data_IF_022858421003
#
_entry.id   IF_022858421003
#
_cell.length_a   1.000
_cell.length_b   1.000
_cell.length_c   1.000
_cell.angle_alpha   90.00
_cell.angle_beta   90.00
_cell.angle_gamma   90.00
#
_symmetry.space_group_name_H-M   'P 1'
#
loop_
_entity.id
_entity.type
_entity.pdbx_description
1 polymer ?
#
# COMPACT_ATOMS: atom_id res chain seq x y z
N UNK A 1 0.07 27.18 8.95
CA UNK A 1 -1.35 26.04 9.67
C UNK A 1 -0.66 25.56 10.49
N UNK A 2 -0.72 25.29 11.47
CA UNK A 2 -0.45 24.19 12.12
C UNK A 2 -0.96 22.47 11.65
N UNK A 3 0.00 21.35 11.62
CA UNK A 3 -0.77 20.46 10.92
C UNK A 3 -1.48 19.78 12.38
N UNK A 4 -2.61 19.19 11.61
CA UNK A 4 -3.62 18.71 12.65
C UNK A 4 -2.94 17.24 13.16
N UNK A 5 -3.07 17.15 14.56
CA UNK A 5 -2.74 15.40 14.58
C UNK A 5 -3.59 14.19 14.37
N UNK A 6 -2.70 12.99 14.34
CA UNK A 6 -3.41 11.89 13.88
C UNK A 6 -3.95 10.92 15.36
N UNK A 7 -5.07 10.20 15.28
CA UNK A 7 -6.05 10.31 16.66
C UNK A 7 -6.16 8.90 15.72
N UNK A 8 -5.97 7.89 17.06
CA UNK A 8 -5.63 6.55 16.51
C UNK A 8 -7.38 6.34 17.29
N UNK A 9 -8.17 5.78 16.38
CA UNK A 9 -9.38 5.77 16.92
C UNK A 9 -10.13 4.51 16.17
N UNK A 10 -9.78 3.75 15.43
CA UNK A 10 -9.58 2.27 14.67
C UNK A 10 -8.73 1.58 14.46
N UNK A 11 -8.86 0.29 14.17
CA UNK A 11 -7.69 -0.55 13.64
C UNK A 11 -7.33 -0.14 12.11
N UNK A 12 -5.66 -0.03 11.96
CA UNK A 12 -5.47 0.66 10.76
C UNK A 12 -4.59 -0.77 10.09
N UNK A 13 -4.85 -0.56 8.88
CA UNK A 13 -4.91 -1.88 7.79
C UNK A 13 -4.29 -0.68 6.55
N UNK A 14 -3.43 -1.90 5.74
CA UNK A 14 -2.90 -1.13 4.56
C UNK A 14 -3.30 -2.13 3.30
N UNK A 15 -4.22 -1.72 2.93
CA UNK A 15 -4.63 -2.43 1.03
C UNK A 15 -4.01 -1.96 -0.22
N UNK A 16 -3.91 -2.40 -1.38
CA UNK A 16 -3.77 -1.49 -2.31
C UNK A 16 -4.26 -1.93 -3.54
N UNK A 17 -4.74 -1.36 -4.95
CA UNK A 17 -4.84 -1.91 -5.78
C UNK A 17 -3.62 -2.62 -6.79
N UNK A 18 -4.11 -3.61 -7.30
CA UNK A 18 -3.17 -4.84 -8.04
C UNK A 18 -4.28 -4.73 -9.82
N UNK A 19 -3.49 -5.15 -10.17
CA UNK A 19 -3.58 -5.62 -11.63
C UNK A 19 -3.01 -5.63 -12.94
N UNK A 20 -4.03 -5.30 -13.29
CA UNK A 20 -3.34 -5.07 -15.42
C UNK A 20 -3.21 -3.85 -15.65
N UNK A 21 -2.78 -2.78 -16.28
CA UNK A 21 -2.75 -1.98 -16.61
C UNK A 21 -4.31 -1.61 -17.59
N UNK A 22 -4.64 -0.57 -17.56
CA UNK A 22 -6.03 -0.03 -18.30
C UNK A 22 -7.43 -0.63 -17.55
N UNK A 23 -7.14 -1.76 -16.56
CA UNK A 23 -8.21 -1.90 -15.45
C UNK A 23 -8.89 -1.53 -14.81
N UNK A 24 -8.51 0.27 -14.86
CA UNK A 24 -8.95 1.11 -13.90
C UNK A 24 -8.71 0.75 -12.37
N UNK A 25 -7.51 1.09 -11.50
CA UNK A 25 -6.92 0.75 -10.57
C UNK A 25 -7.52 1.86 -9.72
N UNK A 26 -6.55 3.15 -10.35
CA UNK A 26 -6.87 4.68 -10.03
C UNK A 26 -7.95 5.10 -10.31
N UNK A 27 -8.69 4.76 -11.30
CA UNK A 27 -10.41 5.27 -11.16
C UNK A 27 -10.99 4.57 -10.34
N UNK A 28 -10.76 3.48 -9.88
CA UNK A 28 -11.80 2.74 -7.95
C UNK A 28 -11.03 3.26 -7.38
N UNK A 29 -9.40 3.61 -7.32
CA UNK A 29 -9.32 3.76 -6.04
C UNK A 29 -9.76 5.84 -5.71
N UNK A 30 -9.93 6.55 -6.96
CA UNK A 30 -10.71 7.83 -6.79
C UNK A 30 -12.03 7.40 -6.68
N UNK A 31 -12.71 6.32 -7.06
CA UNK A 31 -14.52 5.95 -6.63
C UNK A 31 -14.24 5.75 -5.20
N UNK A 32 -13.53 5.14 -4.30
CA UNK A 32 -13.68 4.69 -2.96
C UNK A 32 -13.63 6.16 -2.47
N UNK A 33 -12.15 6.94 -2.53
CA UNK A 33 -12.15 8.13 -2.32
C UNK A 33 -13.97 9.05 -2.10
N UNK A 34 -14.23 9.12 -3.68
CA UNK A 34 -15.26 9.99 -3.75
C UNK A 34 -16.53 9.34 -2.56
N UNK A 35 -16.80 8.17 -3.08
CA UNK A 35 -18.04 7.46 -2.10
C UNK A 35 -17.92 7.59 -0.72
N UNK A 36 -16.38 7.36 0.19
CA UNK A 36 -16.37 7.19 1.23
C UNK A 36 -16.32 9.31 1.71
N UNK A 37 -15.99 9.58 0.76
CA UNK A 37 -16.18 11.53 0.93
C UNK A 37 -17.39 11.59 1.39
N UNK A 38 -18.34 10.80 0.48
CA UNK A 38 -20.05 11.43 0.62
C UNK A 38 -20.24 10.69 1.95
N UNK A 39 -20.07 10.15 2.43
CA UNK A 39 -20.28 9.52 3.93
C UNK A 39 -19.51 10.27 5.08
N UNK A 40 -18.17 11.23 4.60
CA UNK A 40 -17.67 12.02 5.51
C UNK A 40 -16.25 11.05 6.11
N UNK A 41 -15.81 10.09 5.58
CA UNK A 41 -15.21 8.74 5.75
C UNK A 41 -13.83 9.43 5.30
N UNK A 42 -13.54 9.94 4.24
CA UNK A 42 -12.62 10.22 3.38
C UNK A 42 -12.40 11.88 3.01
N UNK A 43 -11.11 12.36 2.32
CA UNK A 43 -11.09 13.09 2.04
C UNK A 43 -11.33 12.99 0.19
N UNK A 44 -11.67 13.89 -0.52
CA UNK A 44 -12.26 13.55 -2.18
C UNK A 44 -10.85 13.56 -2.38
N UNK A 45 -10.59 12.66 -3.41
CA UNK A 45 -9.39 12.79 -4.17
C UNK A 45 -10.00 12.04 -5.89
N UNK A 46 -9.67 13.12 -6.25
CA UNK A 46 -9.50 13.62 -7.92
C UNK A 46 -8.01 12.07 -8.47
N UNK A 47 -8.68 11.50 -9.61
CA UNK A 47 -7.89 10.95 -10.18
C UNK A 47 -6.52 11.48 -10.65
N UNK A 48 -6.26 12.94 -11.19
CA UNK A 48 -5.15 13.82 -11.43
C UNK A 48 -4.15 14.42 -9.77
N UNK A 49 -5.08 13.86 -9.14
CA UNK A 49 -4.40 14.17 -7.91
C UNK A 49 -3.64 12.67 -7.01
N UNK A 50 -4.13 11.51 -7.79
CA UNK A 50 -3.78 10.54 -6.92
C UNK A 50 -1.81 9.83 -7.98
N UNK A 51 -2.55 10.02 -9.27
CA UNK A 51 -1.33 10.01 -10.78
C UNK A 51 -0.97 11.30 -10.54
N UNK A 52 0.15 11.78 -9.75
CA UNK A 52 0.52 13.45 -9.65
C UNK A 52 1.64 13.72 -10.27
N UNK A 53 2.34 12.71 -10.83
CA UNK A 53 3.88 12.74 -11.72
C UNK A 53 3.15 13.95 -13.43
N UNK A 54 4.10 14.38 -13.55
CA UNK A 54 3.81 14.83 -15.17
C UNK A 54 3.71 14.07 -16.00
N UNK A 55 4.76 12.81 -16.10
CA UNK A 55 4.51 11.87 -17.15
C UNK A 55 3.91 10.86 -16.69
N UNK A 56 3.40 10.83 -15.48
CA UNK A 56 1.54 9.72 -15.26
C UNK A 56 0.50 10.83 -15.91
N UNK A 57 0.46 11.69 -16.10
CA UNK A 57 -0.81 12.53 -16.67
C UNK A 57 -0.89 12.29 -17.82
N UNK A 58 0.63 12.59 -18.35
CA UNK A 58 0.98 12.60 -20.02
C UNK A 58 0.68 11.12 -20.98
N UNK A 59 1.03 10.31 -20.24
CA UNK A 59 1.02 8.69 -20.56
C UNK A 59 -0.15 8.11 -20.15
N UNK A 60 -1.29 8.84 -19.06
CA UNK A 60 -2.56 7.94 -18.47
C UNK A 60 -2.27 6.86 -17.86
N UNK A 61 -0.70 6.51 -17.30
CA UNK A 61 -0.70 5.08 -16.56
C UNK A 61 -0.12 5.82 -15.41
N UNK A 62 -0.56 4.94 -14.07
CA UNK A 62 0.31 5.04 -12.69
C UNK A 62 1.83 4.67 -13.31
N UNK A 63 2.86 5.29 -12.84
CA UNK A 63 4.42 5.26 -12.79
C UNK A 63 4.85 4.22 -11.68
N UNK A 64 4.52 5.37 -10.07
CA UNK A 64 4.88 5.32 -9.02
C UNK A 64 4.12 5.29 -8.12
N UNK A 65 3.98 4.24 -7.01
CA UNK A 65 2.71 4.21 -6.00
C UNK A 65 1.92 5.47 -5.06
N UNK A 66 1.19 5.62 -5.72
CA UNK A 66 0.33 6.49 -4.89
C UNK A 66 -0.29 5.82 -3.65
N UNK A 67 0.05 6.88 -1.96
CA UNK A 67 -0.73 6.51 -0.91
C UNK A 67 -2.22 7.36 -0.93
N UNK A 68 -2.95 6.51 -0.53
CA UNK A 68 -4.00 7.61 -0.05
C UNK A 68 -5.01 7.14 0.69
N UNK A 69 -5.36 7.88 1.97
CA UNK A 69 -5.78 7.76 3.40
C UNK A 69 -7.58 7.97 3.47
N UNK A 70 -8.33 6.61 3.81
CA UNK A 70 -9.57 6.86 4.05
C UNK A 70 -9.74 6.01 4.90
N UNK A 71 -11.50 6.19 5.59
CA UNK A 71 -12.06 5.37 6.67
C UNK A 71 -13.06 4.57 6.15
N UNK A 72 -13.64 3.59 7.03
CA UNK A 72 -14.92 3.06 6.96
C UNK A 72 -15.63 3.10 8.21
N UNK A 73 -16.60 2.78 8.80
CA UNK A 73 -16.89 2.70 10.27
C UNK A 73 -16.73 1.85 11.10
N UNK A 74 -15.77 1.13 10.41
CA UNK A 74 -14.98 0.14 11.63
C UNK A 74 -13.38 -0.28 11.16
N UNK A 75 -12.68 0.41 10.27
CA UNK A 75 -11.51 0.48 9.94
C UNK A 75 -10.97 1.91 9.77
N UNK A 76 -9.83 1.96 9.69
CA UNK A 76 -8.76 3.33 9.11
C UNK A 76 -8.07 2.39 7.98
N UNK A 77 -7.41 3.00 6.45
CA UNK A 77 -7.28 2.49 5.83
C UNK A 77 -6.02 3.36 5.22
N UNK A 78 -4.54 2.65 4.95
CA UNK A 78 -3.85 2.98 4.13
C UNK A 78 -3.80 2.65 2.84
N UNK A 79 -4.29 3.26 1.87
CA UNK A 79 -4.09 2.52 0.65
C UNK A 79 -2.97 2.96 -0.83
N UNK A 80 -2.84 1.47 -0.94
CA UNK A 80 -1.61 2.04 -1.97
C UNK A 80 -1.65 1.65 -3.65
N UNK A 81 -2.08 2.81 -4.25
CA UNK A 81 -2.27 2.54 -6.08
C UNK A 81 -0.88 2.36 -6.62
N UNK A 82 -1.33 0.58 -7.30
CA UNK A 82 -0.11 0.35 -7.94
C UNK A 82 0.05 0.91 -9.25
N UNK A 83 1.16 0.69 -9.84
CA UNK A 83 1.06 0.77 -11.48
C UNK A 83 1.07 -0.54 -11.71
N UNK A 84 0.42 -0.69 -13.28
CA UNK A 84 -0.35 -2.09 -13.67
C UNK A 84 1.00 -2.21 -14.53
N UNK A 85 1.54 -1.26 -15.25
CA UNK A 85 2.63 -1.71 -16.05
C UNK A 85 3.55 -2.55 -16.20
N UNK A 86 4.04 -3.85 -17.49
CA UNK A 86 5.17 -4.36 -16.65
C UNK A 86 6.40 -3.54 -16.36
N UNK A 87 6.72 -2.55 -17.30
CA UNK A 87 7.95 -1.41 -16.78
C UNK A 87 8.26 -1.11 -15.40
N UNK A 88 7.18 -1.38 -14.93
CA UNK A 88 6.78 -0.61 -13.19
C UNK A 88 6.56 -1.80 -12.85
N UNK A 89 7.32 -3.15 -12.11
CA UNK A 89 6.91 -3.92 -11.73
C UNK A 89 7.60 -3.91 -10.31
N UNK A 90 8.99 -3.63 -10.06
CA UNK A 90 10.01 -2.77 -8.79
C UNK A 90 8.98 -1.92 -8.19
N UNK A 91 8.21 -0.94 -8.31
CA UNK A 91 7.49 -0.01 -8.11
C UNK A 91 5.90 -1.33 -7.12
N UNK A 92 5.86 -1.76 -8.17
CA UNK A 92 3.67 -2.77 -7.62
C UNK A 92 4.72 -3.63 -6.35
N UNK A 93 5.74 -4.47 -6.35
CA UNK A 93 6.53 -5.37 -5.56
C UNK A 93 6.64 -4.46 -4.42
N UNK A 94 7.12 -2.99 -4.57
CA UNK A 94 7.39 -2.76 -3.21
C UNK A 94 5.95 -2.08 -2.85
N UNK A 95 5.19 -1.34 -3.36
CA UNK A 95 3.92 -1.49 -2.70
C UNK A 95 3.26 -2.30 -2.23
N UNK A 96 3.11 -3.69 -3.26
CA UNK A 96 2.78 -5.10 -2.39
C UNK A 96 3.27 -5.37 -1.45
N UNK A 97 4.19 -5.16 -0.90
CA UNK A 97 4.84 -5.63 0.26
C UNK A 97 4.49 -4.93 1.41
N UNK A 98 3.62 -3.41 1.52
CA UNK A 98 3.16 -2.94 2.18
C UNK A 98 2.06 -3.46 2.64
N UNK A 99 1.47 -4.22 1.74
CA UNK A 99 -0.55 -4.23 2.05
C UNK A 99 -0.22 -5.75 2.79
N UNK A 100 -1.54 -5.21 3.73
CA UNK A 100 -2.35 -6.31 4.52
C UNK A 100 -3.43 -6.99 3.80
N UNK A 101 -3.71 -6.48 2.83
CA UNK A 101 -4.45 -6.93 1.94
C UNK A 101 -4.67 -6.40 0.22
N UNK A 102 -5.20 -7.04 -0.47
CA UNK A 102 -5.40 -6.24 -1.80
C UNK A 102 -6.64 -6.42 -2.54
N UNK A 103 -7.18 -5.64 -3.70
CA UNK A 103 -7.90 -5.02 -4.38
C UNK A 103 -7.39 -5.41 -5.82
N UNK A 104 -7.59 -6.89 -6.25
CA UNK A 104 -7.29 -7.47 -7.49
C UNK A 104 -8.37 -6.72 -8.64
N UNK A 105 -8.07 -5.87 -9.47
CA UNK A 105 -8.87 -4.96 -10.27
C UNK A 105 -8.86 -5.64 -11.97
N UNK A 106 -10.10 -6.67 -12.61
CA UNK A 106 -9.95 -7.10 -13.73
C UNK A 106 -11.48 -6.19 -14.46
N UNK A 107 -10.73 -6.04 -15.84
CA UNK A 107 -11.89 -5.14 -16.59
C UNK A 107 -12.46 -6.22 -16.41
N UNK A 108 -14.21 -6.74 -16.89
CA UNK A 108 -15.36 -7.58 -17.19
C UNK A 108 -14.87 -7.90 -18.69
N UNK A 109 -14.49 -6.66 -19.84
CA UNK A 109 -14.60 -6.88 -21.04
C UNK A 109 -13.03 -7.73 -21.31
N UNK A 110 -12.12 -7.25 -20.68
CA UNK A 110 -11.29 -8.61 -21.17
C UNK A 110 -10.58 -9.70 -20.45
N UNK A 111 -11.31 -9.54 -19.22
CA UNK A 111 -10.99 -10.69 -17.90
C UNK A 111 -9.61 -10.94 -17.25
N UNK A 112 -9.24 -11.93 -17.09
CA UNK A 112 -7.35 -11.83 -16.69
C UNK A 112 -6.22 -11.63 -17.45
N UNK A 113 -5.39 -10.43 -17.67
CA UNK A 113 -4.45 -10.53 -18.51
C UNK A 113 -3.35 -11.17 -18.11
N UNK A 114 -2.28 -10.82 -19.01
CA UNK A 114 -0.83 -10.88 -18.14
C UNK A 114 -0.12 -10.71 -16.90
N UNK A 115 -0.22 -9.00 -16.83
CA UNK A 115 -0.06 -8.23 -15.43
C UNK A 115 -0.40 -9.07 -14.50
N UNK A 116 -2.61 -9.29 -14.55
CA UNK A 116 -2.49 -9.75 -13.66
C UNK A 116 -2.66 -11.04 -12.93
N UNK A 117 -1.67 -11.89 -13.66
CA UNK A 117 -0.84 -13.00 -13.44
C UNK A 117 0.38 -12.79 -13.01
N UNK A 118 1.21 -11.91 -13.07
CA UNK A 118 2.49 -11.45 -12.30
C UNK A 118 1.87 -10.70 -11.20
N UNK A 119 1.01 -10.39 -10.88
CA UNK A 119 0.60 -9.62 -9.88
C UNK A 119 0.13 -9.82 -8.78
N UNK A 120 -0.32 -11.24 -9.43
CA UNK A 120 -0.80 -12.00 -8.35
C UNK A 120 0.06 -12.84 -7.77
N UNK A 121 0.66 -13.53 -8.55
CA UNK A 121 2.47 -14.38 -8.14
C UNK A 121 3.00 -13.46 -7.32
N UNK A 122 3.35 -11.86 -7.66
CA UNK A 122 4.34 -11.04 -7.11
C UNK A 122 3.32 -10.73 -5.41
N UNK A 123 2.40 -10.86 -5.61
CA UNK A 123 1.73 -10.06 -4.40
C UNK A 123 1.60 -11.66 -3.04
N UNK A 124 1.43 -12.99 -3.88
CA UNK A 124 1.80 -14.22 -2.96
C UNK A 124 3.39 -14.32 -2.50
N UNK A 125 4.01 -14.06 -2.96
CA UNK A 125 5.62 -14.12 -3.24
C UNK A 125 5.55 -12.86 -1.86
N UNK A 126 5.43 -11.78 -1.96
CA UNK A 126 6.02 -10.52 -0.85
C UNK A 126 4.70 -11.23 0.47
N UNK A 127 3.76 -12.14 0.55
CA UNK A 127 3.22 -12.41 1.68
C UNK A 127 1.94 -11.60 1.58
N UNK A 128 0.98 -10.90 0.86
CA UNK A 128 0.07 -10.75 0.89
C UNK A 128 -1.02 -11.84 1.35
N UNK A 129 -1.66 -11.39 2.48
CA UNK A 129 -2.43 -12.38 3.28
C UNK A 129 -3.60 -13.17 2.65
N UNK A 130 -4.26 -11.63 1.35
CA UNK A 130 -6.09 -11.98 1.39
C UNK A 130 -6.09 -10.75 0.26
N UNK A 131 -7.21 -11.48 -0.74
CA UNK A 131 -7.58 -10.52 -1.92
C UNK A 131 -8.62 -10.69 -2.07
N UNK A 132 -9.63 -9.57 -1.93
CA UNK A 132 -10.85 -9.48 -2.29
C UNK A 132 -11.02 -8.57 -4.17
N UNK A 133 -11.67 -8.80 -5.23
CA UNK A 133 -11.66 -8.83 -6.54
C UNK A 133 -12.87 -7.52 -6.70
N UNK A 134 -11.94 -7.20 -7.22
CA UNK A 134 -13.41 -5.71 -8.39
C UNK A 134 -13.61 -5.77 -9.75
N UNK A 135 -14.31 -6.49 -10.17
CA UNK A 135 -15.03 -7.02 -11.72
C UNK A 135 -15.40 -5.43 -12.19
N UNK A 136 -14.24 -5.09 -12.64
CA UNK A 136 -14.55 -3.51 -13.55
C UNK A 136 -15.05 -3.23 -14.34
N UNK A 137 -15.84 -2.22 -15.37
CA UNK A 137 -16.45 -2.07 -16.52
C UNK A 137 -17.36 -3.10 -16.42
N UNK A 138 -18.18 -3.27 -15.52
CA UNK A 138 -19.05 -4.30 -15.80
C UNK A 138 -20.17 -3.60 -16.63
N UNK A 139 -20.82 -2.28 -17.01
CA UNK A 139 -21.61 -1.61 -17.20
C UNK A 139 -21.06 -1.97 -19.39
N UNK A 140 -20.34 -2.27 -19.53
CA UNK A 140 -19.83 -2.49 -20.67
C UNK A 140 -19.74 -3.83 -21.30
N UNK A 141 -19.96 -4.55 -20.46
CA UNK A 141 -20.85 -6.17 -20.85
C UNK A 141 -22.35 -6.34 -20.58
N UNK A 142 -23.06 -6.83 -21.96
CA UNK A 142 -24.49 -7.12 -21.50
C UNK A 142 -24.79 -8.46 -21.42
N UNK A 143 -23.73 -9.12 -21.79
CA UNK A 143 -23.90 -10.74 -21.40
C UNK A 143 -23.24 -11.28 -20.11
N UNK A 144 -24.21 -11.39 -19.46
CA UNK A 144 -24.04 -11.89 -18.06
C UNK A 144 -23.71 -13.44 -17.89
N UNK A 145 -23.77 -14.33 -18.77
CA UNK A 145 -23.23 -15.78 -19.26
C UNK A 145 -21.51 -14.96 -19.30
N UNK A 146 -20.99 -13.81 -20.25
CA UNK A 146 -19.43 -13.39 -20.10
C UNK A 146 -19.29 -13.46 -18.75
N UNK A 147 -20.21 -12.45 -17.72
CA UNK A 147 -19.62 -11.81 -16.52
C UNK A 147 -19.24 -13.04 -15.94
N UNK A 148 -20.08 -14.20 -15.91
CA UNK A 148 -19.93 -15.20 -15.02
C UNK A 148 -18.93 -16.38 -15.40
N UNK A 149 -18.65 -16.13 -16.99
CA UNK A 149 -17.01 -17.08 -17.57
C UNK A 149 -15.85 -15.97 -16.73
N UNK A 150 -15.79 -14.67 -16.53
CA UNK A 150 -14.74 -14.02 -16.09
C UNK A 150 -14.45 -14.41 -15.14
N UNK A 151 -15.61 -14.23 -14.06
CA UNK A 151 -15.96 -14.63 -12.42
C UNK A 151 -15.32 -16.09 -12.47
N UNK A 152 -15.25 -16.66 -13.28
CA UNK A 152 -14.91 -18.28 -13.43
C UNK A 152 -13.05 -18.42 -13.30
N UNK A 153 -13.08 -18.00 -14.56
CA UNK A 153 -11.24 -17.77 -14.78
C UNK A 153 -10.22 -16.79 -13.61
N UNK A 154 -11.41 -16.12 -13.29
CA UNK A 154 -10.85 -15.06 -12.12
C UNK A 154 -10.51 -16.34 -10.88
N UNK A 155 -11.37 -16.94 -10.55
CA UNK A 155 -11.42 -17.81 -9.54
C UNK A 155 -10.50 -19.32 -9.48
N UNK A 156 -10.27 -19.90 -10.79
CA UNK A 156 -9.85 -20.59 -10.81
C UNK A 156 -7.91 -20.19 -11.28
N UNK A 157 -8.01 -18.63 -11.63
CA UNK A 157 -6.41 -18.07 -11.47
C UNK A 157 -5.92 -17.78 -10.04
N UNK A 158 -6.77 -17.39 -9.17
CA UNK A 158 -6.40 -17.15 -7.58
C UNK A 158 -6.30 -18.35 -7.19
N UNK A 159 -6.71 -19.77 -7.41
CA UNK A 159 -6.68 -20.54 -6.76
C UNK A 159 -4.86 -21.10 -7.09
N UNK A 160 -4.99 -20.96 -8.87
CA UNK A 160 -3.46 -21.56 -9.39
C UNK A 160 -2.22 -20.52 -8.44
N UNK A 161 -2.58 -19.50 -7.43
CA UNK A 161 -1.31 -19.16 -6.74
C UNK A 161 -1.52 -19.00 -5.67
N UNK A 162 -2.49 -19.75 -4.68
CA UNK A 162 -2.60 -20.72 -3.39
C UNK A 162 -3.43 -19.23 -2.97
N UNK A 163 -4.77 -18.46 -3.66
CA UNK A 163 -5.34 -17.71 -2.98
C UNK A 163 -6.52 -18.71 -3.02
N UNK A 164 -7.71 -18.27 -1.79
CA UNK A 164 -8.85 -19.31 -2.16
C UNK A 164 -9.94 -18.54 -2.89
N UNK A 165 -9.41 -18.92 -4.27
CA UNK A 165 -10.66 -18.77 -4.87
C UNK A 165 -12.05 -18.81 -5.09
N UNK A 166 -12.73 -20.05 -4.34
CA UNK A 166 -14.28 -20.30 -3.90
C UNK A 166 -14.70 -19.33 -3.11
N UNK A 167 -13.55 -19.07 -2.17
CA UNK A 167 -14.31 -18.12 -1.01
C UNK A 167 -14.20 -16.74 -1.18
N UNK A 168 -13.11 -16.36 -2.09
CA UNK A 168 -12.63 -14.98 -2.19
C UNK A 168 -13.99 -13.61 -2.87
N UNK A 169 -14.01 -12.80 -2.36
CA UNK A 169 -15.01 -12.01 -2.48
C UNK A 169 -15.15 -11.25 -3.78
N UNK A 170 -16.06 -11.45 -5.04
CA UNK A 170 -16.36 -11.08 -6.13
C UNK A 170 -16.93 -9.63 -6.39
N UNK A 171 -16.94 -9.05 -6.89
CA UNK A 171 -17.67 -7.50 -6.55
C UNK A 171 -17.63 -7.10 -8.25
N UNK A 172 -19.13 -7.41 -8.54
CA UNK A 172 -18.47 -6.45 -10.38
C UNK A 172 -19.89 -4.71 -10.05
N UNK A 173 -19.20 -4.50 -11.19
CA UNK A 173 -19.04 -2.71 -11.14
C UNK A 173 -18.54 -2.09 -12.14
N UNK A 174 -18.94 -0.81 -11.46
CA UNK A 174 -17.97 0.19 -12.63
C UNK A 174 -17.53 1.56 -11.64
N UNK A 175 -16.29 1.46 -11.71
CA UNK A 175 -15.89 2.75 -10.92
C UNK A 175 -15.90 3.85 -11.59
N UNK A 176 -15.96 3.95 -13.25
CA UNK A 176 -16.43 5.23 -13.66
C UNK A 176 -17.49 5.46 -13.82
N UNK A 177 -18.37 4.79 -13.67
CA UNK A 177 -20.25 5.46 -13.01
C UNK A 177 -20.54 5.74 -12.03
N UNK A 178 -19.59 5.23 -10.55
CA UNK A 178 -19.37 5.89 -9.59
C UNK A 178 -18.60 7.11 -9.08
N UNK A 179 -17.49 7.71 -10.74
CA UNK A 179 -17.06 8.73 -10.10
C UNK A 179 -17.79 9.62 -11.11
N UNK A 180 -18.46 9.93 -11.98
CA UNK A 180 -18.97 10.35 -12.87
C UNK A 180 -20.62 10.80 -12.41
N UNK A 181 -20.76 9.66 -10.98
CA UNK A 181 -22.84 9.55 -10.40
C UNK A 181 -22.59 11.28 -9.62
N UNK A 182 -24.01 11.39 -9.35
CA UNK A 182 -24.11 12.94 -8.77
C UNK A 182 -23.63 12.66 -7.72
N UNK A 183 -23.62 13.75 -6.26
CA UNK A 183 -22.85 13.48 -4.71
C UNK A 183 -24.22 13.39 -4.02
N UNK A 184 -24.57 11.96 -4.67
CA UNK A 184 -26.00 11.70 -3.90
C UNK A 184 -25.53 10.10 -3.51
N UNK A 185 -25.54 9.59 -2.51
CA UNK A 185 -25.43 8.34 -2.07
C UNK A 185 -26.83 7.36 -2.49
N UNK A 186 -27.64 7.64 -2.80
CA UNK A 186 -28.57 6.48 -2.86
C UNK A 186 -29.11 6.42 -4.20
N UNK A 187 -27.56 7.23 -5.32
CA UNK A 187 -27.58 6.55 -6.95
C UNK A 187 -26.84 5.31 -6.31
N UNK A 188 -27.26 4.09 -7.39
CA UNK A 188 -26.67 2.75 -7.52
C UNK A 188 -25.53 2.78 -7.91
N UNK A 189 -25.08 3.93 -8.92
CA UNK A 189 -23.24 3.52 -9.40
C UNK A 189 -22.68 3.44 -7.91
N UNK A 190 -23.35 4.00 -6.95
CA UNK A 190 -21.86 4.09 -5.17
C UNK A 190 -22.48 2.46 -5.19
N UNK A 191 -23.58 1.32 -5.47
CA UNK A 191 -23.36 -0.05 -4.48
C UNK A 191 -22.41 -0.60 -4.78
N UNK A 192 -21.85 -0.80 -5.68
CA UNK A 192 -20.74 -1.78 -5.82
C UNK A 192 -19.63 -1.21 -4.88
N UNK A 193 -19.25 -0.16 -4.93
CA UNK A 193 -18.37 0.53 -4.29
C UNK A 193 -18.22 0.19 -2.61
N UNK A 194 -19.70 0.72 -2.04
CA UNK A 194 -19.86 0.54 -0.36
C UNK A 194 -20.01 -1.39 -0.70
N UNK A 195 -20.21 -2.21 -1.15
CA UNK A 195 -20.33 -3.80 -1.30
C UNK A 195 -18.97 -3.78 -1.45
N UNK A 196 -17.95 -3.38 -2.10
CA UNK A 196 -16.00 -3.58 -2.25
C UNK A 196 -15.69 -3.12 -0.68
N UNK A 197 -16.44 -2.04 0.09
CA UNK A 197 -15.71 -1.88 1.28
C UNK A 197 -16.30 -2.80 2.49
N UNK A 198 -17.19 -2.68 2.27
CA UNK A 198 -17.69 -4.22 3.21
C UNK A 198 -17.60 -5.33 3.21
N UNK A 199 -17.28 -6.34 2.09
CA UNK A 199 -16.12 -7.29 1.35
C UNK A 199 -14.57 -6.91 2.02
N UNK A 200 -13.54 -6.07 1.76
CA UNK A 200 -12.51 -5.57 2.22
C UNK A 200 -12.11 -5.58 3.96
N UNK A 201 -13.62 -4.87 4.13
CA UNK A 201 -13.62 -5.03 6.37
C UNK A 201 -13.54 -6.30 7.01
N UNK A 202 -14.63 -7.06 6.03
CA UNK A 202 -14.59 -8.60 6.55
C UNK A 202 -13.85 -9.75 6.14
N UNK A 203 -13.66 -9.52 4.83
CA UNK A 203 -12.65 -10.65 4.38
C UNK A 203 -11.26 -10.51 4.34
N UNK A 204 -10.95 -8.93 4.47
CA UNK A 204 -9.23 -8.91 4.73
C UNK A 204 -9.06 -8.73 6.19
N UNK A 205 -7.84 -10.03 6.61
CA UNK A 205 -7.94 -9.67 8.19
C UNK A 205 -7.79 -8.64 8.99
N UNK A 206 -7.79 -8.60 10.03
CA UNK A 206 -6.86 -7.26 10.76
C UNK A 206 -5.42 -7.56 10.91
N UNK A 207 -4.75 -7.33 10.76
CA UNK A 207 -3.10 -7.76 11.00
C UNK A 207 -2.56 -7.56 12.43
N UNK A 208 -1.67 -8.93 12.91
CA UNK A 208 -1.23 -8.66 13.84
C UNK A 208 0.01 -8.01 14.13
N UNK A 209 -0.07 -6.78 14.60
CA UNK A 209 0.84 -6.32 14.96
C UNK A 209 2.07 -6.28 16.15
N UNK A 210 3.15 -6.58 15.66
CA UNK A 210 4.16 -6.78 16.42
C UNK A 210 5.27 -5.60 17.20
N UNK A 211 4.09 -4.90 17.71
CA UNK A 211 4.45 -4.07 18.66
C UNK A 211 5.42 -3.71 20.10
N UNK A 212 5.20 -5.03 20.48
CA UNK A 212 6.45 -5.02 21.67
C UNK A 212 8.07 -5.55 21.10
N UNK A 213 8.35 -5.72 19.79
CA UNK A 213 9.52 -6.08 19.13
C UNK A 213 10.05 -4.91 19.13
N UNK A 214 11.74 -4.61 19.18
CA UNK A 214 12.33 -3.52 18.79
C UNK A 214 12.32 -3.01 16.75
N UNK A 215 12.14 -1.83 17.09
CA UNK A 215 11.76 -0.75 16.23
C UNK A 215 12.55 -1.06 14.69
N UNK A 216 11.99 -1.47 13.59
CA UNK A 216 11.79 -1.79 12.45
C UNK A 216 11.74 -1.03 11.32
N UNK A 217 11.75 -0.34 10.38
CA UNK A 217 11.39 0.09 9.06
C UNK A 217 12.45 0.28 7.91
N UNK A 218 12.27 -0.32 6.68
CA UNK A 218 12.81 -0.60 5.23
C UNK A 218 12.28 0.81 5.04
N UNK A 219 13.47 1.71 4.48
CA UNK A 219 13.58 3.04 3.58
C UNK A 219 12.80 2.37 2.51
N UNK A 220 12.19 3.04 2.04
CA UNK A 220 11.30 3.41 0.60
C UNK A 220 11.58 4.35 -0.15
N UNK A 221 11.60 5.30 -0.10
CA UNK A 221 11.98 6.66 -0.34
C UNK A 221 12.68 7.75 0.41
N UNK A 222 13.23 8.49 0.28
CA UNK A 222 13.90 9.74 0.42
C UNK A 222 14.26 10.88 0.07
N UNK A 223 13.68 11.83 1.08
CA UNK A 223 13.86 13.04 -0.15
C UNK A 223 13.95 14.01 1.33
N UNK A 224 14.36 15.10 1.11
CA UNK A 224 14.09 16.47 1.30
C UNK A 224 13.31 18.02 1.94
N UNK A 225 13.31 18.38 2.97
CA UNK A 225 12.36 18.91 3.42
C UNK A 225 13.53 20.30 3.52
N UNK A 226 12.93 21.71 2.46
CA UNK A 226 13.97 22.89 2.62
C UNK A 226 13.48 23.46 4.29
N UNK A 227 14.36 23.38 4.72
CA UNK A 227 14.35 24.02 6.93
C UNK A 227 14.25 22.97 7.85
N UNK A 228 13.71 21.43 7.12
CA UNK A 228 13.39 20.69 8.29
C UNK A 228 14.62 19.02 8.39
N UNK A 229 15.32 18.90 7.22
CA UNK A 229 16.04 18.04 6.63
C UNK A 229 15.57 16.96 5.92
N UNK A 230 15.92 15.77 6.02
CA UNK A 230 15.56 14.65 5.53
C UNK A 230 15.09 13.40 5.73
N UNK A 231 13.49 13.35 5.09
CA UNK A 231 13.21 12.35 5.46
C UNK A 231 13.14 11.00 4.91
N UNK A 232 13.15 9.83 5.56
CA UNK A 232 12.98 8.72 5.08
C UNK A 232 11.20 7.85 5.42
N UNK A 233 10.69 7.31 4.50
CA UNK A 233 9.73 7.00 4.23
C UNK A 233 9.60 5.63 4.21
N UNK A 234 8.75 4.69 4.79
CA UNK A 234 8.22 3.04 4.72
C UNK A 234 7.54 3.06 5.55
N UNK A 235 7.22 1.92 6.28
CA UNK A 235 5.90 1.07 6.50
C UNK A 235 6.78 0.77 7.81
N UNK A 236 6.34 0.94 8.66
CA UNK A 236 6.85 0.06 9.99
C UNK A 236 6.82 -1.26 10.18
N UNK A 237 7.90 -2.02 9.90
CA UNK A 237 7.07 -3.52 9.77
C UNK A 237 7.20 -4.11 11.41
N UNK A 238 7.65 -3.18 12.43
CA UNK A 238 8.03 -4.40 14.18
C UNK A 238 8.35 -2.81 15.20
N UNK A 239 7.60 -3.06 16.39
CA UNK A 239 7.99 -2.65 17.04
C UNK A 239 7.18 -0.61 17.21
N UNK A 240 7.77 -0.17 17.84
CA UNK A 240 7.34 1.44 18.31
C UNK A 240 8.23 2.61 18.07
N UNK A 241 8.16 3.54 17.35
CA UNK A 241 9.33 4.66 17.34
C UNK A 241 8.78 5.88 17.65
N UNK A 242 9.34 6.72 19.06
CA UNK A 242 8.90 8.23 19.23
C UNK A 242 9.56 9.59 18.25
N UNK A 243 9.17 10.31 18.49
CA UNK A 243 9.72 11.64 18.71
C UNK A 243 10.88 11.73 19.31
N UNK A 244 12.20 11.83 18.99
CA UNK A 244 13.43 11.72 19.89
C UNK A 244 14.29 10.43 20.29
N UNK A 245 13.75 9.42 19.77
CA UNK A 245 14.60 8.27 19.39
C UNK A 245 15.48 8.22 18.88
N UNK A 246 16.66 7.50 19.43
CA UNK A 246 17.72 7.09 18.31
C UNK A 246 17.80 6.03 17.52
N UNK A 247 17.80 5.82 16.18
CA UNK A 247 17.87 5.06 15.16
C UNK A 247 19.32 4.82 14.53
N UNK A 248 19.46 3.47 14.08
CA UNK A 248 20.15 3.30 13.55
C UNK A 248 20.43 3.16 11.93
N UNK A 249 20.92 3.05 10.96
CA UNK A 249 20.88 2.64 9.56
C UNK A 249 21.30 2.08 9.12
N UNK A 250 20.72 0.40 8.28
CA UNK A 250 21.70 -0.48 7.98
C UNK A 250 21.51 -0.78 6.63
N UNK A 251 22.11 -1.01 6.55
CA UNK A 251 22.42 -1.89 5.41
C UNK A 251 23.00 -1.37 3.76
N UNK A 252 23.72 -1.75 2.75
CA UNK A 252 24.16 -1.16 1.68
C UNK A 252 25.19 -0.40 1.53
N UNK A 253 26.17 -0.66 2.92
CA UNK A 253 27.40 0.19 3.56
C UNK A 253 27.53 -0.61 4.64
N UNK A 254 28.79 -0.25 4.63
CA UNK A 254 29.73 -1.07 5.97
C UNK A 254 29.34 -0.33 7.23
N UNK A 255 29.32 1.11 7.08
CA UNK A 255 28.75 2.57 8.66
C UNK A 255 27.43 2.29 8.57
N UNK A 256 27.49 2.62 9.69
CA UNK A 256 26.25 2.49 10.90
C UNK A 256 25.62 3.95 11.42
N UNK A 257 25.13 4.78 10.71
CA UNK A 257 25.36 5.89 11.11
C UNK A 257 23.76 6.11 12.26
N UNK A 258 24.05 6.18 13.26
CA UNK A 258 23.16 6.99 13.98
C UNK A 258 22.47 8.04 14.05
N UNK A 259 21.29 8.79 14.41
CA UNK A 259 20.44 9.44 14.06
C UNK A 259 19.10 9.62 14.97
N UNK A 260 19.09 10.64 15.22
CA UNK A 260 17.56 11.27 16.58
C UNK A 260 16.71 11.66 15.64
N UNK A 261 15.36 10.67 15.67
CA UNK A 261 14.33 11.15 15.25
C UNK A 261 13.52 12.56 15.38
N UNK A 262 13.08 13.05 14.74
CA UNK A 262 12.96 14.73 15.43
C UNK A 262 11.13 14.93 14.77
N UNK A 263 10.64 14.13 13.94
CA UNK A 263 9.11 14.11 13.70
C UNK A 263 8.96 13.21 12.84
N UNK A 264 7.96 12.81 13.25
CA UNK A 264 6.73 11.86 12.49
C UNK A 264 5.73 12.51 11.99
N UNK A 265 5.34 11.54 10.31
CA UNK A 265 4.41 12.03 10.00
C UNK A 265 3.95 11.16 9.16
N UNK A 266 2.37 11.07 9.48
CA UNK A 266 1.52 9.95 8.38
C UNK A 266 0.27 10.98 7.72
N UNK A 267 0.27 10.86 6.05
CA UNK A 267 -0.71 11.10 5.58
C UNK A 267 -0.92 13.34 5.96
N UNK A 268 0.68 13.51 5.78
CA UNK A 268 0.88 15.46 6.49
C UNK A 268 0.39 15.28 7.73
N UNK A 269 -0.45 14.19 8.36
CA UNK A 269 -0.71 14.33 10.20
C UNK A 269 0.77 14.24 11.01
N UNK A 270 0.31 15.12 11.89
CA UNK A 270 1.89 14.49 12.88
C UNK A 270 1.19 13.49 13.56
N UNK A 271 2.38 12.44 14.25
CA UNK A 271 2.22 11.66 14.65
C UNK A 271 3.22 11.58 16.24
N UNK A 272 2.41 11.23 17.71
CA UNK A 272 3.40 11.41 18.40
C UNK A 272 4.49 10.45 18.70
N UNK A 273 3.76 9.27 17.97
CA UNK A 273 4.64 7.59 17.90
C UNK A 273 3.96 6.94 16.96
N UNK A 274 4.88 6.08 16.04
CA UNK A 274 4.48 5.18 15.39
C UNK A 274 4.67 3.38 15.90
N UNK A 275 3.65 2.95 15.06
CA UNK A 275 3.90 1.57 15.21
C UNK A 275 3.59 0.54 14.08
N UNK A 276 3.94 -0.44 14.63
CA UNK A 276 3.76 -1.24 13.39
C UNK A 276 2.61 -1.44 12.77
N UNK A 277 3.01 -1.57 11.10
CA UNK A 277 1.71 -0.96 10.49
C UNK A 277 1.80 -0.08 9.87
N UNK A 278 2.34 1.01 10.42
CA UNK A 278 2.16 2.25 10.40
C UNK A 278 2.88 2.77 8.96
N UNK A 279 2.73 3.58 7.94
CA UNK A 279 3.18 3.76 6.86
C UNK A 279 3.89 5.32 6.91
N UNK A 280 4.83 6.15 7.32
CA UNK A 280 5.38 6.76 8.13
C UNK A 280 6.38 7.60 7.48
N UNK A 281 6.46 9.03 7.36
CA UNK A 281 7.95 9.84 7.10
C UNK A 281 8.48 10.21 8.58
N UNK A 282 9.74 9.98 8.68
CA UNK A 282 10.57 9.95 9.95
C UNK A 282 11.80 10.95 9.43
N UNK A 283 11.31 12.38 10.07
CA UNK A 283 13.04 13.75 10.08
C UNK A 283 14.23 12.69 10.84
N UNK A 284 14.76 12.67 10.12
CA UNK A 284 16.11 12.51 10.84
C UNK A 284 17.04 13.71 10.52
N UNK A 285 17.36 13.83 11.85
CA UNK A 285 18.72 15.12 12.51
C UNK A 285 19.93 14.79 12.03
N UNK A 286 20.52 15.84 10.96
CA UNK A 286 21.91 15.66 10.57
C UNK A 286 22.34 15.01 9.64
N UNK A 287 21.89 13.95 8.79
CA UNK A 287 21.79 13.21 7.82
C UNK A 287 21.00 13.78 6.79
N UNK A 288 22.22 13.64 5.80
CA UNK A 288 22.00 14.21 4.07
C UNK A 288 21.26 13.22 3.40
N UNK A 289 20.34 13.76 2.34
CA UNK A 289 20.05 12.69 1.29
C UNK A 289 20.78 11.81 0.67
N UNK A 290 22.22 12.06 0.45
CA UNK A 290 23.79 11.11 0.02
C UNK A 290 23.91 9.98 1.22
N UNK A 291 23.49 10.12 2.42
CA UNK A 291 23.89 9.22 3.57
C UNK A 291 22.59 8.29 3.78
N UNK A 292 21.15 8.21 3.82
CA UNK A 292 20.76 7.12 3.55
C UNK A 292 19.89 6.97 2.12
N UNK A 293 19.20 5.54 1.61
CA UNK A 293 18.57 5.77 0.23
C UNK A 293 17.87 3.99 0.34
N UNK A 294 17.20 3.98 -0.76
CA UNK A 294 16.06 3.16 -0.19
C UNK A 294 16.87 1.99 -0.74
N UNK A 295 16.02 0.96 0.48
CA UNK A 295 16.50 -0.28 0.66
C UNK A 295 17.61 -0.78 1.73
N UNK A 296 17.41 0.67 2.50
CA UNK A 296 18.31 0.29 3.68
C UNK A 296 17.08 0.60 4.83
N UNK A 297 17.50 0.43 6.25
CA UNK A 297 16.61 0.10 7.28
C UNK A 297 17.02 0.87 8.53
N UNK A 298 15.64 1.69 8.99
CA UNK A 298 15.90 2.11 9.92
C UNK A 298 15.46 0.95 11.39
N UNK A 299 16.51 1.08 12.19
CA UNK A 299 16.07 0.04 13.37
C UNK A 299 16.48 0.52 14.75
N UNK A 300 16.45 0.22 15.99
CA UNK A 300 16.25 0.62 17.71
C UNK A 300 17.75 0.04 17.28
N UNK A 301 19.03 0.99 17.85
CA UNK A 301 20.12 0.46 17.46
C UNK A 301 20.71 -0.38 18.53
N UNK A 302 21.48 -1.62 17.43
CA UNK A 302 21.73 -2.52 18.32
C UNK A 302 20.95 -3.51 18.05
N UNK A 303 19.71 -3.70 18.03
CA UNK A 303 18.35 -4.27 17.75
C UNK A 303 19.00 -5.68 16.54
N UNK A 304 19.48 -5.29 15.52
CA UNK A 304 19.45 -6.31 14.21
C UNK A 304 21.37 -6.68 14.68
N UNK A 305 21.55 -7.95 14.42
CA UNK A 305 22.86 -8.44 13.94
C UNK A 305 22.57 -9.00 12.41
N UNK A 306 23.94 -8.51 11.99
CA UNK A 306 24.25 -8.72 10.46
C UNK A 306 25.12 -9.91 10.23
N UNK A 307 24.35 -10.89 9.76
CA UNK A 307 25.27 -12.39 9.11
C UNK A 307 26.50 -12.28 8.84
N UNK A 308 27.08 -11.00 8.46
CA UNK A 308 28.52 -11.06 8.68
C UNK A 308 29.11 -11.62 9.64
N UNK A 309 28.56 -10.92 10.84
CA UNK A 309 29.26 -10.93 12.13
C UNK A 309 28.71 -12.09 13.05
N UNK A 310 27.88 -13.07 12.27
CA UNK A 310 27.75 -14.20 13.03
C UNK A 310 28.69 -15.47 11.94
N UNK A 311 28.75 -15.14 10.70
CA UNK A 311 29.73 -16.11 10.17
C UNK A 311 31.47 -15.94 10.15
N UNK A 312 31.98 -14.94 10.52
CA UNK A 312 33.00 -14.14 10.89
C UNK A 312 33.90 -14.92 11.76
N UNK A 313 32.83 -15.38 13.41
CA UNK A 313 33.84 -15.71 14.21
C UNK A 313 34.00 -17.39 13.91
N UNK A 314 33.23 -18.34 12.93
CA UNK A 314 33.33 -19.45 12.74
C UNK A 314 34.52 -19.25 11.91
N UNK A 315 34.78 -18.75 10.34
CA UNK A 315 35.80 -18.55 9.73
C UNK A 315 37.66 -18.44 10.23
N UNK A 316 37.27 -17.67 11.41
CA UNK A 316 38.68 -17.36 12.22
C UNK A 316 39.24 -18.98 12.75
N UNK A 317 38.11 -19.61 13.36
CA UNK A 317 38.92 -21.02 13.76
C UNK A 317 38.57 -22.28 12.67
N UNK A 318 38.98 -22.10 11.56
CA UNK A 318 38.68 -23.36 10.19
C UNK A 318 40.57 -22.95 10.25
N UNK A 319 40.77 -21.79 9.99
CA UNK A 319 42.45 -21.36 9.68
C UNK A 319 43.05 -21.74 10.79
N UNK A 320 43.09 -22.32 11.83
CA UNK A 320 44.17 -22.41 12.81
C UNK A 320 44.83 -24.31 12.86
#
# INVERSE_FOLDING_TARGET
MAKAHFERTKPHVNIGTIGHVDHGKTTLTAAITKTLALEGLAEKKDYNNIDSAPEERERGITINTAHVEYETKNRHYAHVDCPGHADYVKNMITGAAQMDGAILVVAASDGPMAQTREHLLLARQVGVPAIVVFMNKADQVDDEELLDLVEMDIRELLDKYDFPGDETPIIKGSALAALEAPDDLSDPAYKPILDLMDAVDTFIPTPDRKSDLPFLMPVEDVFTITGRGTVATGRVERGQLKTGDEVEILGLSTERPKTVVTGIEMFRKILDYAEAGDNIGALLRGIQRSDIQRGQVLCKPGSILSLIHISEPTRRVVIS
#
